data_IF_219987554660
#
_entry.id   IF_219987554660
#
_cell.length_a   1.000
_cell.length_b   1.000
_cell.length_c   1.000
_cell.angle_alpha   90.00
_cell.angle_beta   90.00
_cell.angle_gamma   90.00
#
_symmetry.space_group_name_H-M   'P 1'
#
loop_
_entity.id
_entity.type
_entity.pdbx_description
1 polymer ?
#
# COMPACT_ATOMS: atom_id res chain seq x y z
N UNK A 1 23.60 1.11 13.02
CA UNK A 1 24.46 2.07 12.47
C UNK A 1 24.36 3.48 13.39
N UNK A 2 25.54 4.07 13.45
CA UNK A 2 25.25 5.40 13.91
C UNK A 2 25.16 6.14 12.68
N UNK A 3 24.33 7.06 12.70
CA UNK A 3 24.06 8.13 12.11
C UNK A 3 22.74 7.71 10.64
N UNK A 4 21.40 8.20 11.43
CA UNK A 4 20.33 7.61 10.85
C UNK A 4 19.91 8.44 9.41
N UNK A 5 20.73 7.56 8.11
CA UNK A 5 21.10 7.52 7.05
C UNK A 5 19.71 6.52 6.30
N UNK A 6 19.02 5.78 6.90
CA UNK A 6 18.33 4.16 6.42
C UNK A 6 17.21 4.73 6.29
N UNK A 7 16.12 5.65 5.40
CA UNK A 7 15.31 5.97 4.94
C UNK A 7 14.43 4.68 4.95
N UNK A 8 13.35 4.27 4.80
CA UNK A 8 12.33 3.19 3.60
C UNK A 8 12.54 1.95 5.41
N UNK A 9 12.38 0.83 3.85
CA UNK A 9 12.63 -0.45 4.05
C UNK A 9 11.98 -1.33 3.82
N UNK A 10 11.50 -2.90 4.37
CA UNK A 10 10.64 -3.65 4.09
C UNK A 10 9.61 -3.72 5.49
N UNK A 11 8.19 -3.71 5.13
CA UNK A 11 7.01 -3.68 6.34
C UNK A 11 6.29 -4.22 6.19
N UNK A 12 5.79 -5.27 7.16
CA UNK A 12 5.40 -6.58 7.16
C UNK A 12 3.93 -6.58 8.02
N UNK A 13 3.68 -5.59 9.19
CA UNK A 13 3.12 -5.17 9.79
C UNK A 13 1.86 -4.96 9.51
N UNK A 14 0.73 -4.65 9.97
CA UNK A 14 -1.00 -4.94 9.81
C UNK A 14 -1.28 -3.42 9.85
N UNK A 15 -0.26 -2.42 10.24
CA UNK A 15 -0.37 -0.97 10.40
C UNK A 15 1.05 -0.59 10.68
N UNK A 16 1.12 0.62 9.44
CA UNK A 16 2.45 1.31 10.57
C UNK A 16 2.09 3.02 9.79
N UNK A 17 3.53 3.47 10.77
CA UNK A 17 3.15 4.67 10.40
C UNK A 17 4.40 5.31 9.41
N UNK A 18 4.71 6.11 8.41
CA UNK A 18 5.89 6.57 7.52
C UNK A 18 5.85 8.12 7.81
N UNK A 19 7.08 8.48 7.90
CA UNK A 19 7.47 10.06 7.75
C UNK A 19 8.42 9.99 7.17
N UNK A 20 8.01 11.21 6.51
CA UNK A 20 9.63 11.75 5.87
C UNK A 20 11.13 11.79 6.38
N UNK A 21 12.15 11.76 5.98
CA UNK A 21 13.45 11.84 7.35
C UNK A 21 13.83 12.77 7.55
N UNK A 22 14.16 13.54 8.34
CA UNK A 22 14.14 14.49 9.15
C UNK A 22 12.61 15.14 10.18
N UNK A 23 11.63 14.54 9.65
CA UNK A 23 10.52 14.98 10.43
C UNK A 23 10.63 14.59 11.64
N UNK A 24 9.97 16.07 12.83
CA UNK A 24 9.29 16.79 12.12
C UNK A 24 9.95 17.95 11.54
N UNK A 25 11.00 17.96 11.05
CA UNK A 25 11.97 18.95 10.65
C UNK A 25 12.14 18.73 9.13
N UNK A 26 12.30 19.79 8.12
CA UNK A 26 12.18 19.34 6.67
C UNK A 26 12.83 18.45 6.41
N UNK A 27 13.06 17.85 5.44
CA UNK A 27 13.76 16.75 4.62
C UNK A 27 15.36 17.63 4.41
N UNK A 28 15.95 16.77 3.98
CA UNK A 28 17.39 17.13 3.25
C UNK A 28 17.51 16.84 2.13
N UNK A 29 17.87 17.04 0.59
CA UNK A 29 17.87 17.54 -0.44
C UNK A 29 18.78 15.32 -0.63
N UNK A 30 18.83 15.58 -1.85
CA UNK A 30 19.42 14.33 -2.56
C UNK A 30 19.20 13.02 -1.61
N UNK A 31 18.11 12.87 -1.11
CA UNK A 31 17.60 11.74 -0.68
C UNK A 31 16.87 10.68 -1.54
N UNK A 32 17.16 9.49 -1.14
CA UNK A 32 16.11 8.18 -2.01
C UNK A 32 15.54 7.36 -1.08
N UNK A 33 14.50 7.29 -0.56
CA UNK A 33 14.08 6.57 -0.03
C UNK A 33 13.01 5.56 0.13
N UNK A 34 12.81 4.00 -0.06
CA UNK A 34 11.92 3.33 -0.64
C UNK A 34 10.93 2.31 0.87
N UNK A 35 9.39 2.65 0.33
CA UNK A 35 9.29 1.49 1.59
C UNK A 35 8.13 0.82 1.26
N UNK A 36 8.90 -0.25 1.27
CA UNK A 36 8.16 -1.95 0.65
C UNK A 36 7.30 -2.74 1.81
N UNK A 37 5.90 -2.22 1.44
CA UNK A 37 4.75 -3.05 2.35
C UNK A 37 4.81 -4.16 1.70
N UNK A 38 4.52 -5.40 2.67
CA UNK A 38 3.89 -6.73 2.44
C UNK A 38 3.14 -7.23 3.33
N UNK A 39 1.79 -7.33 2.67
CA UNK A 39 0.84 -8.14 3.99
C UNK A 39 0.86 -9.37 3.59
N UNK A 40 -0.39 -9.82 4.58
CA UNK A 40 -0.71 -11.48 4.00
C UNK A 40 -1.47 -11.22 2.79
N UNK A 41 -1.32 -12.58 2.13
CA UNK A 41 -2.40 -13.21 0.76
C UNK A 41 -3.73 -12.69 1.53
N UNK A 42 -4.61 -12.19 0.54
CA UNK A 42 -6.07 -11.87 0.89
C UNK A 42 -6.30 -11.03 1.42
N UNK A 43 -5.08 -10.03 1.71
CA UNK A 43 -5.39 -8.20 2.20
C UNK A 43 -4.65 -7.45 1.38
N UNK A 44 -5.54 -6.30 1.40
CA UNK A 44 -5.60 -5.07 0.74
C UNK A 44 -4.65 -4.21 1.87
N UNK A 45 -4.06 -3.23 1.20
CA UNK A 45 -3.33 -1.98 1.70
C UNK A 45 -3.82 -0.79 1.47
N UNK A 46 -4.17 -0.07 2.67
CA UNK A 46 -4.72 1.10 2.42
C UNK A 46 -4.01 2.47 3.41
N UNK A 47 -3.20 2.97 2.45
CA UNK A 47 -2.68 4.03 2.21
C UNK A 47 -3.57 5.61 2.78
N UNK A 48 -2.61 5.73 3.68
CA UNK A 48 -3.66 7.28 3.86
C UNK A 48 -2.62 8.39 4.66
N UNK A 49 -3.17 9.53 3.83
CA UNK A 49 -2.02 10.73 3.76
C UNK A 49 -2.37 11.32 5.50
N UNK A 50 -1.43 11.91 6.41
CA UNK A 50 -1.96 12.29 7.45
C UNK A 50 -1.82 13.67 7.13
N UNK A 51 -0.41 14.17 7.16
CA UNK A 51 0.32 15.41 7.06
C UNK A 51 1.19 15.20 5.45
N UNK A 52 1.09 15.98 4.64
CA UNK A 52 1.87 16.13 3.18
C UNK A 52 2.69 17.68 3.18
N UNK A 53 3.47 18.13 2.72
CA UNK A 53 4.05 19.31 2.37
C UNK A 53 6.07 18.85 1.65
N UNK A 54 5.94 18.62 0.13
CA UNK A 54 6.62 18.58 -0.98
C UNK A 54 7.13 19.81 -1.61
N UNK A 55 8.51 19.98 -2.11
CA UNK A 55 8.64 20.73 -3.18
C UNK A 55 7.64 21.03 -4.07
N UNK A 56 6.62 22.17 -4.28
CA UNK A 56 6.09 21.89 -5.57
C UNK A 56 6.29 22.58 -6.64
N UNK A 57 6.07 22.25 -7.64
CA UNK A 57 6.98 22.68 -9.02
C UNK A 57 5.81 22.22 -9.74
N UNK A 58 5.52 22.47 -10.86
CA UNK A 58 4.21 22.65 -12.28
C UNK A 58 4.48 21.16 -12.73
N UNK A 59 5.36 20.38 -12.29
CA UNK A 59 5.45 19.33 -13.01
C UNK A 59 5.83 18.24 -12.43
N UNK A 60 6.13 18.41 -10.94
CA UNK A 60 6.39 17.18 -9.97
C UNK A 60 7.72 16.66 -10.16
N UNK A 61 8.85 17.52 -10.83
CA UNK A 61 9.86 16.69 -11.50
C UNK A 61 10.98 17.12 -9.97
N UNK A 62 10.92 18.35 -9.16
CA UNK A 62 12.04 18.18 -8.13
C UNK A 62 12.02 17.13 -7.15
N UNK A 63 11.10 17.34 -6.18
CA UNK A 63 11.13 16.70 -5.04
C UNK A 63 9.48 16.07 -5.14
N UNK A 64 9.56 14.20 -5.38
CA UNK A 64 8.49 13.89 -5.35
C UNK A 64 8.18 12.31 -4.27
N UNK A 65 6.71 11.91 -3.87
CA UNK A 65 6.34 11.13 -3.60
C UNK A 65 5.53 10.33 -4.45
N UNK A 66 6.37 9.06 -5.31
CA UNK A 66 5.40 8.03 -6.17
C UNK A 66 4.82 6.59 -5.36
N UNK A 67 3.29 6.36 -5.87
CA UNK A 67 2.82 5.02 -5.22
C UNK A 67 3.01 3.85 -6.63
N UNK A 68 3.12 3.67 -6.04
CA UNK A 68 3.19 1.82 -7.16
C UNK A 68 2.22 0.47 -6.31
N UNK A 69 1.13 0.10 -6.80
CA UNK A 69 0.24 -0.91 -6.29
C UNK A 69 1.02 -2.17 -6.67
N UNK A 70 2.15 -2.17 -6.49
CA UNK A 70 3.06 -3.38 -6.91
C UNK A 70 4.58 -3.40 -5.84
N UNK A 71 5.98 -4.62 -6.28
CA UNK A 71 6.71 -4.32 -5.07
C UNK A 71 8.03 -3.94 -5.63
N UNK A 72 7.91 -3.44 -7.05
CA UNK A 72 9.07 -2.70 -7.76
C UNK A 72 8.18 -1.43 -8.07
N UNK A 73 9.25 -0.50 -8.49
CA UNK A 73 8.89 1.08 -8.82
C UNK A 73 8.99 0.92 -10.77
N UNK A 74 8.46 -0.08 -11.23
CA UNK A 74 8.42 -0.04 -12.36
C UNK A 74 6.96 -0.62 -13.51
N UNK A 75 6.61 -1.33 -12.05
CA UNK A 75 4.59 -1.91 -12.59
C UNK A 75 3.69 -1.18 -11.57
N UNK A 76 2.70 -0.54 -11.75
CA UNK A 76 1.64 -0.58 -11.11
C UNK A 76 1.64 0.97 -10.37
N UNK A 77 2.52 2.08 -11.34
CA UNK A 77 2.05 3.20 -11.24
C UNK A 77 0.48 3.62 -10.87
N UNK A 78 0.68 4.17 -9.29
CA UNK A 78 -0.72 5.04 -8.87
C UNK A 78 -0.66 5.93 -9.54
N UNK A 79 0.43 6.74 -9.16
CA UNK A 79 0.82 8.28 -8.77
C UNK A 79 2.06 9.31 -8.31
N UNK A 80 1.80 10.35 -8.78
CA UNK A 80 3.16 11.04 -8.25
C UNK A 80 2.75 12.56 -7.85
N UNK A 81 3.09 12.49 -6.37
CA UNK A 81 2.66 13.40 -4.88
C UNK A 81 3.79 14.66 -5.06
N UNK A 82 3.37 15.92 -4.93
CA UNK A 82 4.29 16.81 -4.23
C UNK A 82 3.38 18.39 -3.92
N UNK A 83 3.96 19.15 -3.53
CA UNK A 83 3.15 20.41 -3.40
C UNK A 83 2.76 20.52 -1.54
N UNK A 84 1.55 21.11 -1.31
CA UNK A 84 1.06 20.93 0.25
C UNK A 84 -0.62 20.80 0.14
N UNK A 85 -0.77 20.18 -1.05
CA UNK A 85 -2.26 19.44 -0.95
C UNK A 85 -2.19 18.04 -0.93
N UNK A 86 -3.37 17.40 0.51
CA UNK A 86 -3.25 16.49 1.04
C UNK A 86 -4.04 15.50 -0.09
N UNK A 87 -3.00 14.83 -0.35
CA UNK A 87 -3.40 13.33 -1.67
C UNK A 87 -4.83 12.17 -1.41
N UNK A 88 -5.87 12.52 -1.92
CA UNK A 88 -6.23 11.31 -1.37
C UNK A 88 -5.75 9.45 -0.76
N UNK A 89 -6.62 9.22 -0.02
CA UNK A 89 -6.09 7.75 0.11
C UNK A 89 -6.16 6.87 -0.95
N UNK A 90 -5.22 6.04 -0.89
CA UNK A 90 -5.50 4.82 -2.01
C UNK A 90 -5.36 3.37 -1.75
N UNK A 91 -5.94 2.44 -2.14
CA UNK A 91 -6.21 1.37 -1.77
C UNK A 91 -5.58 0.43 -2.68
N UNK A 92 -4.73 -0.41 -2.29
CA UNK A 92 -3.66 -1.41 -3.32
C UNK A 92 -4.79 -2.32 -3.82
N UNK A 93 -4.67 -2.88 -4.47
CA UNK A 93 -5.53 -3.77 -6.00
C UNK A 93 -5.04 -5.61 -4.83
N UNK A 94 -3.54 -5.29 -4.33
CA UNK A 94 -3.28 -6.74 -3.89
C UNK A 94 -2.25 -6.47 -2.32
N UNK A 95 -1.82 -6.94 -1.86
CA UNK A 95 -1.25 -7.73 -0.73
C UNK A 95 0.31 -7.27 -0.89
N UNK A 96 0.79 -5.95 -1.86
CA UNK A 96 2.02 -5.36 -1.79
C UNK A 96 1.57 -3.74 -2.44
N UNK A 97 2.73 -2.93 -1.69
CA UNK A 97 2.49 -1.48 -2.12
C UNK A 97 3.90 -0.99 -2.16
N UNK A 98 4.45 -0.41 -2.99
CA UNK A 98 6.00 0.82 -2.86
C UNK A 98 5.91 1.97 -2.85
N UNK A 99 6.15 2.61 -2.22
CA UNK A 99 6.31 4.08 -1.74
C UNK A 99 7.78 4.35 -2.16
N UNK A 100 7.90 5.72 -3.09
CA UNK A 100 9.11 6.34 -3.14
C UNK A 100 9.13 7.41 -3.06
N UNK A 101 9.92 7.93 -2.16
CA UNK A 101 10.31 9.98 -2.19
C UNK A 101 11.64 9.86 -2.68
N UNK A 102 11.89 10.89 -3.49
CA UNK A 102 12.86 11.39 -4.09
C UNK A 102 13.40 12.76 -4.15
N UNK A 103 14.24 13.08 -4.06
CA UNK A 103 14.65 15.12 -4.02
C UNK A 103 15.62 15.50 -4.36
N UNK A 104 16.03 16.66 -5.10
CA UNK A 104 16.55 16.64 -5.89
C UNK A 104 17.84 18.02 -5.14
N UNK A 105 18.78 18.35 -5.57
CA UNK A 105 19.60 19.49 -5.24
C UNK A 105 19.39 20.29 -4.43
N UNK A 106 18.35 20.96 -4.56
CA UNK A 106 17.05 22.44 -3.06
C UNK A 106 16.25 22.38 -3.42
N UNK A 107 16.00 22.84 -2.51
CA UNK A 107 14.73 23.28 -1.76
C UNK A 107 13.95 22.02 -1.21
N UNK A 108 13.52 22.28 0.03
CA UNK A 108 12.94 21.05 1.45
C UNK A 108 11.90 22.15 1.70
N UNK A 109 11.06 20.74 2.12
CA UNK A 109 9.64 21.29 2.77
C UNK A 109 9.52 20.37 4.04
N UNK A 110 8.48 20.56 4.66
CA UNK A 110 8.10 19.60 5.52
C UNK A 110 7.82 18.30 5.45
N UNK A 111 7.72 17.54 4.78
CA UNK A 111 7.53 16.57 4.01
C UNK A 111 6.29 15.54 4.74
N UNK A 112 6.28 14.50 5.10
CA UNK A 112 4.56 13.70 5.30
C UNK A 112 4.79 12.62 6.19
N UNK A 113 3.42 12.59 6.81
CA UNK A 113 3.26 11.61 7.72
C UNK A 113 2.43 11.07 6.87
N UNK A 114 2.45 9.19 6.88
CA UNK A 114 1.80 8.65 5.81
C UNK A 114 1.56 7.62 6.90
N UNK A 115 0.30 7.19 6.98
CA UNK A 115 -0.39 5.56 7.52
C UNK A 115 -0.96 5.14 6.24
N UNK A 116 0.24 3.51 6.99
CA UNK A 116 -1.18 1.97 6.24
C UNK A 116 -1.73 1.55 7.08
N UNK A 117 -2.66 0.56 6.86
CA UNK A 117 -3.16 -0.44 7.38
C UNK A 117 -3.51 -1.65 6.51
N UNK A 118 -4.13 -2.84 6.96
CA UNK A 118 -4.33 -3.53 6.34
C UNK A 118 -6.18 -4.34 6.26
N UNK A 119 -6.42 -4.09 4.97
CA UNK A 119 -8.56 -4.12 5.00
C UNK A 119 -7.94 -6.00 4.63
N UNK A 120 -9.29 -6.55 5.49
CA UNK A 120 -9.24 -8.13 4.82
C UNK A 120 -10.02 -8.11 3.98
N UNK A 121 -10.07 -8.94 2.81
CA UNK A 121 -10.85 -9.17 1.95
C UNK A 121 -11.82 -10.13 2.28
N UNK A 122 -13.05 -10.16 1.97
CA UNK A 122 -13.87 -11.27 2.12
C UNK A 122 -13.29 -12.60 1.74
N UNK A 123 -13.37 -13.80 2.28
CA UNK A 123 -12.68 -14.89 1.61
C UNK A 123 -13.58 -15.01 0.17
N UNK A 124 -13.35 -15.79 -0.74
CA UNK A 124 -14.47 -16.11 -1.83
C UNK A 124 -15.31 -16.89 -1.18
N UNK A 125 -17.00 -16.24 -1.36
CA UNK A 125 -17.86 -17.12 -0.35
C UNK A 125 -17.75 -18.51 -0.83
N UNK A 126 -16.93 -19.71 -0.37
CA UNK A 126 -17.70 -21.01 -0.02
C UNK A 126 -18.64 -21.22 -0.98
N UNK A 127 -18.72 -21.52 -2.39
CA UNK A 127 -20.65 -22.00 -2.38
C UNK A 127 -20.65 -23.05 -1.87
N UNK A 128 -22.08 -22.77 -1.14
CA UNK A 128 -22.70 -23.82 -0.36
C UNK A 128 -22.94 -25.15 -1.20
N UNK A 129 -22.57 -26.30 -1.17
CA UNK A 129 -22.72 -27.45 -2.07
C UNK A 129 -24.06 -27.70 -1.03
N UNK A 130 -25.01 -27.57 -2.68
CA UNK A 130 -26.52 -28.01 -2.45
C UNK A 130 -25.85 -29.67 -2.14
N UNK A 131 -26.86 -30.33 -1.10
CA UNK A 131 -26.40 -31.58 -0.79
C UNK A 131 -27.69 -31.66 -1.82
N UNK A 132 -26.98 -32.75 -2.61
CA UNK A 132 -28.04 -34.00 -3.80
C UNK A 132 -28.88 -34.89 -2.69
N UNK A 133 -30.14 -34.52 -2.62
CA UNK A 133 -31.11 -35.97 -2.21
C UNK A 133 -31.94 -36.72 -3.36
N UNK A 134 -30.87 -37.69 -3.68
CA UNK A 134 -31.08 -39.29 -4.46
C UNK A 134 -31.53 -39.73 -3.46
N UNK A 135 -33.12 -40.05 -3.06
CA UNK A 135 -33.62 -40.92 -2.17
C UNK A 135 -33.94 -42.17 -3.43
N UNK A 136 -33.17 -43.34 -3.45
CA UNK A 136 -33.33 -44.06 -3.78
C UNK A 136 -34.34 -45.20 -3.22
N UNK A 137 -35.61 -45.40 -3.43
CA UNK A 137 -36.49 -46.01 -2.82
C UNK A 137 -36.97 -47.71 -3.92
N UNK A 138 -36.25 -48.44 -3.00
CA UNK A 138 -36.57 -49.86 -3.46
C UNK A 138 -37.55 -50.49 -3.82
N UNK A 139 -38.23 -50.45 -4.73
CA UNK A 139 -39.40 -50.76 -4.47
C UNK A 139 -39.78 -52.43 -4.92
N UNK A 140 -39.65 -53.54 -3.79
CA UNK A 140 -39.83 -54.67 -3.88
C UNK A 140 -41.07 -55.04 -4.42
N UNK A 141 -41.30 -55.23 -5.52
CA UNK A 141 -42.43 -56.30 -5.80
C UNK A 141 -42.43 -57.85 -6.08
N UNK A 142 -42.89 -59.15 -5.30
CA UNK A 142 -42.37 -60.15 -5.72
C UNK A 142 -43.72 -60.41 -6.96
N UNK A 143 -43.61 -61.85 -7.20
CA UNK A 143 -44.31 -62.49 -8.02
C UNK A 143 -45.40 -63.68 -7.37
N UNK A 144 -46.53 -62.89 -8.03
CA UNK A 144 -47.04 -64.24 -8.64
C UNK A 144 -48.79 -63.97 -9.02
#
# INVERSE_FOLDING_TARGET
SPLGKECGGVFTDSKHVFKSPGYPNEYENNQVCYWHIRVRYGQRIHLQFLEFDVEDDTACLGDFLEVYDSYDDVNGFVGRFCGDELPDDIISTGNVMTLKFLTDGSVTAGGFQIRYSTLDTPAPAKNASAQGKNSFQAGKFGIM
#
